data_IF_082379923139
#
_entry.id   IF_082379923139
#
_cell.length_a   1.000
_cell.length_b   1.000
_cell.length_c   1.000
_cell.angle_alpha   90.00
_cell.angle_beta   90.00
_cell.angle_gamma   90.00
#
_symmetry.space_group_name_H-M   'P 1'
#
loop_
_entity.id
_entity.type
_entity.pdbx_description
1 polymer ?
#
# COMPACT_ATOMS: atom_id res chain seq x y z
N UNK A 1 4.49 19.38 16.26
CA UNK A 1 4.08 17.34 16.39
C UNK A 1 4.87 17.53 15.14
N UNK A 2 5.17 16.25 14.87
CA UNK A 2 6.46 15.85 14.41
C UNK A 2 6.67 15.16 12.92
N UNK A 3 5.39 15.15 12.78
CA UNK A 3 4.55 14.49 10.84
C UNK A 3 4.35 15.73 9.77
N UNK A 4 5.75 15.96 9.32
CA UNK A 4 5.10 16.80 7.80
C UNK A 4 4.34 16.32 7.33
N UNK A 5 3.90 17.48 6.18
CA UNK A 5 3.03 17.05 5.03
C UNK A 5 3.39 16.46 4.27
N UNK A 6 4.61 16.25 4.02
CA UNK A 6 5.66 15.87 2.90
C UNK A 6 5.61 14.37 2.97
N UNK A 7 6.05 14.14 4.62
CA UNK A 7 5.92 12.98 5.13
C UNK A 7 4.63 11.99 4.68
N UNK A 8 3.55 12.29 4.93
CA UNK A 8 2.13 11.92 4.94
C UNK A 8 1.79 11.42 3.25
N UNK A 9 2.36 12.74 2.67
CA UNK A 9 2.48 12.50 1.17
C UNK A 9 3.31 11.40 0.38
N UNK A 10 4.01 11.24 1.04
CA UNK A 10 4.92 10.25 0.70
C UNK A 10 4.41 8.85 1.19
N UNK A 11 4.15 8.48 1.83
CA UNK A 11 3.99 7.70 2.69
C UNK A 11 2.44 6.90 2.07
N UNK A 12 1.53 7.91 1.77
CA UNK A 12 0.62 7.49 0.42
C UNK A 12 0.64 7.23 -0.71
N UNK A 13 1.75 7.45 -1.40
CA UNK A 13 2.37 7.16 -2.58
C UNK A 13 3.05 5.75 -2.45
N UNK A 14 3.63 5.63 -1.67
CA UNK A 14 4.72 4.27 -1.22
C UNK A 14 3.41 3.20 -1.06
N UNK A 15 2.07 3.61 -0.33
CA UNK A 15 1.41 2.19 -0.25
C UNK A 15 0.74 1.76 -1.70
N UNK A 16 0.44 3.09 -2.31
CA UNK A 16 0.16 3.31 -3.78
C UNK A 16 0.98 2.04 -4.48
N UNK A 17 2.37 3.05 -4.63
CA UNK A 17 3.57 1.93 -5.58
C UNK A 17 3.02 0.75 -5.20
N UNK A 18 3.87 0.00 -3.98
CA UNK A 18 3.50 -1.03 -3.11
C UNK A 18 1.91 -2.18 -4.05
N UNK A 19 1.01 -1.67 -3.79
CA UNK A 19 -0.52 -2.06 -4.21
C UNK A 19 0.00 -2.48 -5.88
N UNK A 20 0.16 -1.43 -6.55
CA UNK A 20 0.61 -1.06 -8.42
C UNK A 20 1.85 -2.22 -8.07
N UNK A 21 2.99 -2.05 -7.29
CA UNK A 21 4.37 -3.03 -7.94
C UNK A 21 3.89 -4.96 -7.65
N UNK A 22 2.95 -5.34 -6.74
CA UNK A 22 2.54 -6.86 -6.64
C UNK A 22 2.22 -7.10 -7.72
N UNK A 23 0.93 -6.49 -8.10
CA UNK A 23 -0.26 -6.49 -9.37
C UNK A 23 0.30 -6.33 -10.68
N UNK A 24 1.52 -5.69 -10.89
CA UNK A 24 2.83 -5.94 -11.85
C UNK A 24 3.63 -6.79 -11.99
N UNK A 25 3.89 -7.28 -10.79
CA UNK A 25 5.26 -8.64 -10.64
C UNK A 25 3.83 -9.68 -10.94
N UNK A 26 2.53 -10.03 -10.70
CA UNK A 26 1.86 -10.75 -10.79
C UNK A 26 1.84 -11.02 -12.89
N UNK A 27 1.61 -9.72 -12.88
CA UNK A 27 1.31 -9.80 -14.57
C UNK A 27 2.54 -10.24 -15.18
N UNK A 28 3.73 -10.05 -14.82
CA UNK A 28 5.01 -10.25 -15.29
C UNK A 28 5.10 -11.46 -15.20
N UNK A 29 4.44 -12.21 -14.50
CA UNK A 29 4.73 -13.75 -14.45
C UNK A 29 3.40 -14.58 -15.29
N UNK A 30 2.52 -13.67 -15.60
CA UNK A 30 1.70 -14.46 -16.30
C UNK A 30 0.68 -14.66 -16.09
N UNK A 31 0.11 -14.14 -14.82
CA UNK A 31 -1.08 -14.08 -13.88
C UNK A 31 -1.92 -12.87 -14.36
N UNK A 32 -3.16 -12.84 -13.40
CA UNK A 32 -3.86 -11.78 -13.56
C UNK A 32 -3.10 -10.45 -12.82
N UNK A 33 -3.41 -9.22 -12.80
CA UNK A 33 -3.01 -8.21 -11.50
C UNK A 33 -3.08 -8.57 -10.16
N UNK A 34 -4.33 -9.72 -10.14
CA UNK A 34 -4.99 -9.61 -8.52
C UNK A 34 -4.07 -11.14 -8.37
N UNK A 35 -3.77 -11.66 -9.27
CA UNK A 35 -3.23 -13.21 -9.13
C UNK A 35 -2.04 -13.39 -8.34
N UNK A 36 -2.44 -13.30 -7.06
CA UNK A 36 -1.15 -13.79 -6.28
C UNK A 36 -0.75 -15.51 -6.36
N UNK A 37 -1.24 -16.26 -6.95
CA UNK A 37 -0.82 -17.38 -7.26
C UNK A 37 0.78 -18.02 -7.80
N UNK A 38 0.79 -16.68 -8.57
CA UNK A 38 2.14 -17.07 -9.68
C UNK A 38 2.99 -16.38 -8.63
N UNK A 39 3.37 -14.93 -7.74
CA UNK A 39 3.85 -15.17 -6.77
C UNK A 39 5.30 -16.07 -6.23
N UNK A 40 4.99 -17.40 -5.83
CA UNK A 40 5.45 -18.20 -5.41
C UNK A 40 5.83 -19.38 -6.46
N UNK A 41 6.44 -20.54 -6.01
CA UNK A 41 6.62 -21.76 -6.21
C UNK A 41 5.49 -22.73 -5.32
N UNK A 42 4.73 -22.15 -4.55
CA UNK A 42 3.80 -22.51 -3.92
C UNK A 42 2.59 -21.89 -4.26
N UNK A 43 1.42 -22.10 -4.67
CA UNK A 43 0.23 -20.86 -5.33
C UNK A 43 -0.37 -20.26 -3.39
N UNK A 44 0.07 -21.12 -2.22
CA UNK A 44 -0.78 -21.29 -1.06
C UNK A 44 0.23 -19.85 -0.44
N UNK A 45 1.30 -20.21 -0.79
CA UNK A 45 2.72 -19.03 0.13
C UNK A 45 2.49 -17.61 -0.75
N UNK A 46 2.17 -18.05 -2.61
CA UNK A 46 2.09 -16.88 -3.12
C UNK A 46 0.91 -15.92 -2.72
N UNK A 47 -0.32 -16.58 -2.47
CA UNK A 47 -1.87 -16.15 -2.26
C UNK A 47 -1.17 -15.43 -0.57
N UNK A 48 -0.71 -15.32 0.25
CA UNK A 48 -0.53 -15.14 1.52
C UNK A 48 0.19 -13.57 1.51
N UNK A 49 1.55 -13.96 0.74
CA UNK A 49 2.34 -13.40 0.37
C UNK A 49 1.67 -11.66 -0.27
N UNK A 50 0.76 -11.94 -1.43
CA UNK A 50 0.58 -11.37 -2.10
C UNK A 50 -0.45 -10.65 -1.58
N UNK A 51 -1.52 -11.24 -0.64
CA UNK A 51 -2.58 -10.38 0.30
C UNK A 51 -2.52 -9.52 1.05
N UNK A 52 -1.08 -10.28 1.78
CA UNK A 52 -0.20 -9.55 3.00
C UNK A 52 0.44 -7.80 2.52
N UNK A 53 1.19 -8.19 1.02
CA UNK A 53 1.53 -6.75 0.80
C UNK A 53 0.26 -5.84 0.18
N UNK A 54 -0.26 -6.36 -0.21
CA UNK A 54 -1.48 -5.51 -0.84
C UNK A 54 -2.16 -4.66 0.71
N UNK A 55 -2.15 -6.16 1.26
CA UNK A 55 -3.08 -4.88 2.85
C UNK A 55 -2.34 -4.21 3.21
N UNK A 56 -1.20 -4.06 3.61
CA UNK A 56 0.32 -3.46 3.64
C UNK A 56 -0.22 -1.92 3.05
N UNK A 57 0.17 -2.27 1.68
CA UNK A 57 0.24 -1.04 0.90
C UNK A 57 -1.43 -0.07 1.19
N UNK A 58 -2.34 -0.71 1.40
CA UNK A 58 -3.53 -0.23 1.41
C UNK A 58 -4.11 0.28 2.68
N UNK A 59 -3.45 -0.37 3.58
CA UNK A 59 -2.96 0.04 5.06
C UNK A 59 -2.19 1.20 5.09
N UNK A 60 -1.26 1.78 4.75
CA UNK A 60 -0.33 2.70 4.53
C UNK A 60 -1.01 3.69 4.37
N UNK A 61 -1.76 3.64 2.88
CA UNK A 61 -2.34 4.52 1.92
C UNK A 61 -3.44 5.19 2.71
N UNK A 62 -4.16 4.25 3.54
CA UNK A 62 -5.24 5.03 4.00
C UNK A 62 -5.00 5.74 5.64
N UNK A 63 -4.01 4.78 6.26
CA UNK A 63 -3.50 6.01 7.58
C UNK A 63 -3.33 7.12 7.10
N UNK A 64 -2.13 7.02 6.12
CA UNK A 64 -1.36 8.61 5.52
C UNK A 64 -2.67 9.26 5.29
N UNK A 65 -3.85 9.26 4.73
CA UNK A 65 -4.56 9.66 3.92
C UNK A 65 -5.77 10.16 5.02
N UNK A 66 -6.08 9.81 6.14
CA UNK A 66 -6.93 9.88 7.17
C UNK A 66 -6.26 10.73 8.15
N UNK A 67 -4.65 10.62 7.94
CA UNK A 67 -3.98 11.40 8.94
C UNK A 67 -3.82 12.23 8.75
N UNK A 68 -3.78 12.90 6.88
CA UNK A 68 -3.43 14.23 6.39
C UNK A 68 -4.87 14.27 6.25
N UNK A 69 -6.16 14.03 6.37
CA UNK A 69 -7.70 14.65 6.76
C UNK A 69 -7.61 15.61 8.18
N UNK A 70 -6.93 14.47 8.77
CA UNK A 70 -7.31 14.75 10.51
C UNK A 70 -6.52 16.24 10.26
N UNK A 71 -5.13 16.30 9.86
CA UNK A 71 -4.42 18.18 10.08
C UNK A 71 -5.24 18.73 9.52
N UNK A 72 -5.80 18.44 8.16
CA UNK A 72 -6.59 19.71 7.33
C UNK A 72 -7.67 20.06 8.37
N UNK A 73 -8.44 19.21 8.85
CA UNK A 73 -9.76 19.45 9.76
C UNK A 73 -9.83 20.16 10.98
N UNK A 74 -8.81 19.15 11.83
CA UNK A 74 -8.29 19.78 13.03
C UNK A 74 -6.79 20.10 13.06
N UNK A 75 -6.34 21.30 12.53
CA UNK A 75 -5.34 22.01 12.80
C UNK A 75 -4.89 22.33 14.29
N UNK A 76 -3.83 21.59 14.60
CA UNK A 76 -3.83 22.05 16.28
C UNK A 76 -2.92 23.43 16.15
N UNK A 77 -3.82 24.21 16.50
CA UNK A 77 -3.57 25.99 16.84
C UNK A 77 -1.44 26.03 17.62
N UNK A 78 -0.93 26.20 17.26
CA UNK A 78 0.34 26.17 17.48
C UNK A 78 0.06 27.33 18.88
#
# INVERSE_FOLDING_TARGET
MIVSANTLRIFSALGLLLYIGVGVVALMKGGNFLDYNVLSSSPISGQHIGIFMIELGVGITVGATMTTIFFIFFPVES
#
